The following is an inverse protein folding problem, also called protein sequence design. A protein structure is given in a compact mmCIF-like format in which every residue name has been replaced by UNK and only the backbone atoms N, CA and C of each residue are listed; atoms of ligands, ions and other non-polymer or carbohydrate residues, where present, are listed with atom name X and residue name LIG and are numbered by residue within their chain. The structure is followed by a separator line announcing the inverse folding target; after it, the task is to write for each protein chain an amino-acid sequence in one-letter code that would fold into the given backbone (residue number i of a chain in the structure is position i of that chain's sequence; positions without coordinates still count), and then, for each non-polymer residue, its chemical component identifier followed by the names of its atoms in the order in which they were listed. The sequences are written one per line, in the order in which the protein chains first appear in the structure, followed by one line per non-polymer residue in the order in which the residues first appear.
data_IF_267050503488
#
_entry.id   IF_267050503488
#
_cell.length_a   1.000
_cell.length_b   1.000
_cell.length_c   1.000
_cell.angle_alpha   90.00
_cell.angle_beta   90.00
_cell.angle_gamma   90.00
#
_symmetry.space_group_name_H-M   'P 1'
#
loop_
_entity.id
_entity.type
_entity.pdbx_description
1 polymer ?
#
# COMPACT_ATOMS: atom_id res chain seq x y z
N UNK A 1 -14.52 32.87 31.75
CA UNK A 1 -14.92 32.25 30.56
C UNK A 1 -14.41 31.49 29.69
N UNK A 2 -14.11 30.02 29.70
CA UNK A 2 -12.84 29.34 29.21
C UNK A 2 -13.62 29.14 27.79
N UNK A 3 -13.95 29.69 26.59
CA UNK A 3 -13.81 29.08 25.81
C UNK A 3 -13.61 27.93 25.05
N UNK A 4 -13.89 26.82 25.32
CA UNK A 4 -13.51 25.37 24.68
C UNK A 4 -14.36 25.41 23.35
N UNK A 5 -13.71 26.05 22.38
CA UNK A 5 -14.21 25.97 20.81
C UNK A 5 -13.95 25.13 20.10
N UNK A 6 -14.77 23.63 20.09
CA UNK A 6 -15.25 22.59 19.32
C UNK A 6 -13.71 22.24 18.52
N UNK A 7 -13.55 20.79 19.08
CA UNK A 7 -12.81 20.28 18.30
C UNK A 7 -12.98 20.10 17.05
N UNK A 8 -12.87 21.06 15.69
CA UNK A 8 -13.24 20.77 14.53
C UNK A 8 -12.70 19.96 14.02
N UNK A 9 -13.30 19.28 12.74
CA UNK A 9 -13.00 17.83 12.05
C UNK A 9 -12.26 18.60 11.12
N UNK A 10 -10.92 17.57 11.45
CA UNK A 10 -9.52 18.23 10.82
C UNK A 10 -8.97 17.16 10.04
N UNK A 11 -8.05 17.55 8.94
CA UNK A 11 -7.25 16.03 8.28
C UNK A 11 -7.13 15.37 9.85
N UNK A 12 -7.26 13.65 8.69
CA UNK A 12 -6.80 12.37 9.81
C UNK A 12 -5.03 12.71 10.06
N UNK A 13 -4.66 12.31 11.16
CA UNK A 13 -3.20 12.21 11.82
C UNK A 13 -2.47 11.55 10.92
N UNK A 14 -0.73 12.29 10.06
CA UNK A 14 -0.35 11.72 9.51
C UNK A 14 -0.37 9.71 9.77
N UNK A 15 0.49 9.47 10.95
CA UNK A 15 0.42 8.01 10.93
C UNK A 15 -0.70 7.43 11.24
N UNK A 16 -1.80 7.91 11.45
CA UNK A 16 -3.31 7.17 11.21
C UNK A 16 -3.48 6.58 10.02
N UNK A 17 -3.37 7.56 9.10
CA UNK A 17 -3.43 7.60 7.86
C UNK A 17 -2.76 6.54 7.35
N UNK A 18 -1.51 6.61 7.48
CA UNK A 18 -0.18 5.84 7.01
C UNK A 18 -0.50 4.20 7.50
N UNK A 19 -1.13 4.07 8.76
CA UNK A 19 -1.63 2.53 9.00
C UNK A 19 -2.95 2.23 8.39
N UNK A 20 -3.82 3.08 8.47
CA UNK A 20 -4.91 2.87 7.43
C UNK A 20 -4.97 2.09 6.17
N UNK A 21 -3.41 3.21 5.31
CA UNK A 21 -3.44 3.20 4.12
C UNK A 21 -2.54 1.65 3.96
N UNK A 22 -1.44 1.22 4.75
CA UNK A 22 -0.71 0.24 4.65
C UNK A 22 -1.37 -1.33 4.77
N UNK A 23 -2.09 -1.27 5.92
CA UNK A 23 -3.56 -2.34 6.28
C UNK A 23 -4.34 -2.32 4.91
N UNK A 24 -4.61 -1.43 4.28
CA UNK A 24 -5.57 -1.27 3.21
C UNK A 24 -4.68 -1.77 1.64
N UNK A 25 -3.33 -1.41 1.69
CA UNK A 25 -2.70 -1.86 0.95
C UNK A 25 -2.67 -3.52 0.78
N UNK A 26 -2.12 -4.34 2.51
CA UNK A 26 -1.69 -5.61 2.45
C UNK A 26 -3.15 -6.72 2.12
N UNK A 27 -4.41 -5.44 2.46
CA UNK A 27 -5.43 -6.15 2.26
C UNK A 27 -5.85 -6.00 0.50
N UNK A 28 -5.87 -5.31 0.50
CA UNK A 28 -6.15 -5.30 -1.44
C UNK A 28 -4.57 -5.96 -2.07
N UNK A 29 -3.69 -6.41 -1.81
CA UNK A 29 -3.01 -7.18 -2.64
C UNK A 29 -3.00 -8.54 -2.04
N UNK A 30 -3.57 -9.02 -1.16
CA UNK A 30 -3.62 -10.55 -0.42
C UNK A 30 -4.69 -10.66 -1.49
N UNK A 31 -5.84 -10.02 -1.47
CA UNK A 31 -7.32 -10.10 -2.00
C UNK A 31 -7.08 -10.48 -3.46
N UNK A 32 -5.99 -9.56 -4.34
CA UNK A 32 -5.96 -8.98 -5.69
C UNK A 32 -4.64 -10.10 -6.45
N UNK A 33 -3.94 -10.55 -5.39
CA UNK A 33 -3.21 -11.53 -6.04
C UNK A 33 -4.52 -13.12 -5.63
N UNK A 34 -4.80 -13.28 -4.42
CA UNK A 34 -5.86 -14.61 -4.42
C UNK A 34 -6.94 -14.91 -5.77
N UNK A 35 -7.35 -13.26 -6.13
CA UNK A 35 -8.22 -13.62 -6.87
C UNK A 35 -8.17 -13.93 -8.71
N UNK A 36 -6.91 -12.75 -8.84
CA UNK A 36 -6.13 -13.18 -9.99
C UNK A 36 -5.38 -14.45 -9.84
N UNK A 37 -4.84 -15.07 -9.00
CA UNK A 37 -5.00 -16.85 -9.34
C UNK A 37 -5.80 -17.70 -9.52
N UNK A 38 -7.25 -17.19 -8.81
CA UNK A 38 -8.14 -18.09 -9.15
C UNK A 38 -9.05 -18.34 -10.70
N UNK A 39 -8.59 -16.83 -10.94
CA UNK A 39 -9.05 -16.12 -12.36
C UNK A 39 -8.00 -17.13 -13.45
N UNK A 40 -6.56 -16.91 -13.45
CA UNK A 40 -5.68 -17.33 -14.11
C UNK A 40 -4.93 -18.92 -13.71
N UNK A 41 -5.69 -19.67 -12.93
CA UNK A 41 -5.64 -20.53 -12.42
C UNK A 41 -4.19 -21.24 -12.34
N UNK A 42 -3.38 -20.01 -11.68
CA UNK A 42 -2.49 -20.08 -11.72
C UNK A 42 -1.63 -19.61 -10.27
N UNK A 43 -0.75 -20.47 -9.65
CA UNK A 43 0.22 -20.13 -8.54
C UNK A 43 0.78 -18.80 -8.43
N UNK A 44 0.07 -17.75 -7.64
CA UNK A 44 1.73 -16.64 -7.64
C UNK A 44 2.86 -16.75 -7.21
N UNK A 45 3.20 -17.93 -6.86
CA UNK A 45 4.60 -18.33 -6.30
C UNK A 45 5.01 -19.73 -7.30
N UNK A 46 4.58 -19.65 -7.75
CA UNK A 46 4.88 -21.32 -8.73
C UNK A 46 5.67 -20.98 -9.93
N UNK A 47 6.91 -20.36 -9.23
CA UNK A 47 8.34 -20.78 -10.06
C UNK A 47 8.54 -22.15 -9.73
N UNK A 48 8.79 -22.87 -10.73
CA UNK A 48 9.04 -24.78 -10.19
C UNK A 48 10.59 -24.71 -9.28
N UNK A 49 10.30 -24.71 -7.94
CA UNK A 49 11.61 -24.96 -7.07
C UNK A 49 11.95 -23.81 -5.83
N UNK A 50 10.85 -23.23 -6.17
CA UNK A 50 11.09 -22.02 -5.07
C UNK A 50 9.67 -22.09 -4.31
N UNK A 51 10.15 -22.64 -3.13
CA UNK A 51 8.74 -22.64 -1.91
C UNK A 51 8.10 -21.22 -1.27
N UNK A 52 7.44 -21.16 -0.16
CA UNK A 52 6.49 -19.78 0.02
C UNK A 52 7.51 -18.84 0.08
N UNK A 53 8.73 -18.86 1.17
CA UNK A 53 9.55 -17.98 1.52
C UNK A 53 10.02 -16.88 1.02
N UNK A 54 10.01 -17.09 -0.59
CA UNK A 54 10.28 -15.74 -0.82
C UNK A 54 9.08 -14.66 -1.36
N UNK A 55 7.71 -15.08 -1.16
CA UNK A 55 6.93 -14.69 -1.36
C UNK A 55 6.47 -13.85 -0.39
N UNK A 56 6.72 -14.22 0.66
CA UNK A 56 6.79 -13.60 2.15
C UNK A 56 7.71 -12.47 2.51
N UNK A 57 8.77 -13.04 2.21
CA UNK A 57 9.80 -11.40 1.86
C UNK A 57 9.39 -10.67 0.56
N UNK A 58 9.32 -11.36 0.00
CA UNK A 58 8.73 -9.92 -1.26
C UNK A 58 7.10 -9.35 -0.46
N UNK A 59 6.40 -9.55 0.30
CA UNK A 59 5.17 -9.28 0.87
C UNK A 59 5.73 -8.05 1.78
N UNK A 60 6.71 -8.45 2.47
CA UNK A 60 7.75 -7.56 3.62
C UNK A 60 8.10 -6.49 3.24
N UNK A 61 8.84 -6.51 2.17
CA UNK A 61 9.50 -5.40 1.91
C UNK A 61 9.18 -4.42 0.98
N UNK A 62 7.98 -4.80 0.12
CA UNK A 62 7.08 -4.26 -0.42
C UNK A 62 6.12 -2.80 0.47
N UNK A 63 5.42 -3.79 1.57
CA UNK A 63 4.97 -2.91 2.65
C UNK A 63 5.72 -2.16 3.23
N UNK A 64 7.18 -2.04 3.98
CA UNK A 64 8.10 -1.52 4.14
C UNK A 64 8.39 -0.59 3.65
N UNK A 65 8.83 -0.55 1.89
CA UNK A 65 8.91 0.36 0.32
C UNK A 65 7.57 1.22 0.97
N UNK A 66 6.50 0.97 0.87
CA UNK A 66 4.92 1.32 0.94
C UNK A 66 5.18 2.57 1.78
N UNK A 67 5.11 1.59 3.02
CA UNK A 67 4.84 2.37 4.52
C UNK A 67 5.94 4.01 4.59
N UNK A 68 7.22 3.21 3.73
CA UNK A 68 8.57 4.30 3.87
C UNK A 68 8.13 5.57 2.88
N UNK A 69 7.82 5.15 1.59
CA UNK A 69 7.32 6.09 0.42
C UNK A 69 6.13 7.03 0.87
N UNK A 70 4.83 6.77 1.47
CA UNK A 70 3.89 6.94 1.95
C UNK A 70 4.02 8.32 3.08
N UNK A 71 4.85 7.69 4.03
CA UNK A 71 5.30 8.42 5.07
C UNK A 71 6.40 9.73 5.04
N UNK A 72 7.37 9.52 3.71
CA UNK A 72 7.72 10.77 3.32
C UNK A 72 7.15 11.67 2.36
N UNK A 73 6.26 11.16 1.62
CA UNK A 73 5.17 11.74 0.89
C UNK A 73 4.38 13.04 1.71
N UNK A 74 3.23 12.39 2.85
CA UNK A 74 2.18 12.98 3.75
C UNK A 74 3.23 14.01 4.56
N UNK A 75 4.46 13.35 5.24
CA UNK A 75 5.29 13.87 6.04
C UNK A 75 5.72 15.81 5.49
N UNK A 76 5.65 15.87 4.18
CA UNK A 76 5.60 17.45 3.35
C UNK A 76 5.13 18.09 3.46
N UNK A 77 5.36 19.80 3.37
CA UNK A 77 4.62 20.45 4.18
C UNK A 77 3.45 20.71 2.43
N UNK A 78 3.55 20.10 1.70
CA UNK A 78 2.19 20.03 0.42
C UNK A 78 2.24 18.82 -0.09
N UNK A 79 1.33 18.01 0.60
CA UNK A 79 1.26 16.27 -0.04
C UNK A 79 0.00 16.42 -1.43
N UNK A 80 1.45 16.09 -2.37
CA UNK A 80 0.77 15.87 -3.58
C UNK A 80 0.16 14.03 -3.95
N UNK A 81 -1.34 14.29 -4.77
CA UNK A 81 -1.50 13.14 -5.10
C UNK A 81 -0.25 12.42 -5.91
N UNK A 82 0.79 13.25 -6.49
CA UNK A 82 1.41 12.51 -7.18
C UNK A 82 2.67 11.75 -6.28
N UNK A 83 2.70 11.58 -4.81
CA UNK A 83 2.97 10.90 -3.64
C UNK A 83 2.49 9.46 -3.75
N UNK A 84 0.85 8.90 -4.09
CA UNK A 84 0.51 8.19 -4.55
C UNK A 84 0.94 7.15 -5.40
N UNK A 85 1.66 7.84 -6.73
CA UNK A 85 2.07 7.33 -7.86
C UNK A 85 3.51 6.54 -7.16
N UNK A 86 4.29 7.71 -6.35
CA UNK A 86 5.86 7.29 -6.01
C UNK A 86 5.16 6.11 -5.67
N UNK A 87 4.40 6.11 -4.19
CA UNK A 87 4.08 5.23 -3.31
C UNK A 87 3.90 3.89 -4.04
N UNK A 88 3.44 3.64 -4.86
CA UNK A 88 2.87 2.38 -5.41
C UNK A 88 4.72 1.78 -6.31
N UNK A 89 5.00 2.79 -6.75
CA UNK A 89 6.10 2.38 -7.88
C UNK A 89 7.18 1.81 -6.40
N UNK A 90 6.96 2.49 -5.40
CA UNK A 90 8.11 2.30 -4.78
C UNK A 90 7.69 0.64 -3.93
N UNK A 91 6.24 0.55 -3.62
CA UNK A 91 5.90 -0.74 -3.29
C UNK A 91 5.68 -1.89 -4.27
N UNK A 92 5.89 -1.74 -5.99
CA UNK A 92 5.99 -2.31 -6.37
C UNK A 92 7.34 -2.61 -6.84
N UNK A 93 8.42 -1.72 -6.57
CA UNK A 93 10.20 -2.22 -6.70
C UNK A 93 10.33 -3.09 -5.22
N UNK A 94 9.71 -2.80 -4.57
CA UNK A 94 9.94 -3.31 -2.99
C UNK A 94 9.57 -4.67 -3.13
N UNK A 95 8.78 -5.36 -3.81
CA UNK A 95 7.80 -6.72 -4.39
C UNK A 95 8.82 -7.24 -5.23
N UNK A 96 9.47 -6.76 -6.18
CA UNK A 96 10.65 -7.25 -7.39
C UNK A 96 12.05 -7.56 -6.53
N UNK A 97 12.32 -6.76 -5.79
CA UNK A 97 13.60 -6.75 -4.60
C UNK A 97 13.47 -7.75 -3.80
N UNK A 98 12.07 -7.82 -3.11
CA UNK A 98 12.24 -8.31 -2.08
C UNK A 98 11.83 -9.94 -2.20
N UNK A 99 11.17 -10.59 -3.87
CA UNK A 99 11.32 -11.26 -4.08
C UNK A 99 12.56 -12.31 -4.71
N UNK A 100 13.49 -11.39 -5.32
CA UNK A 100 15.29 -11.66 -6.08
C UNK A 100 15.66 -12.09 -4.76
N UNK A 101 15.31 -11.07 -3.54
CA UNK A 101 16.73 -11.07 -2.26
C UNK A 101 15.79 -12.52 -2.08
N UNK A 102 14.51 -12.63 -1.25
CA UNK A 102 14.26 -13.82 -0.96
C UNK A 102 14.53 -15.49 -2.11
N UNK A 103 14.85 -15.10 -3.02
CA UNK A 103 15.02 -16.68 -3.78
C UNK A 103 16.78 -16.62 -3.94
N UNK A 104 17.34 -15.81 -3.57
CA UNK A 104 18.84 -15.51 -3.24
C UNK A 104 19.22 -16.08 -1.71
N UNK A 105 18.13 -15.63 -0.89
CA UNK A 105 18.89 -16.36 0.34
C UNK A 105 17.74 -17.80 0.58
N UNK A 106 16.99 -18.09 -0.24
CA UNK A 106 16.49 -19.44 -0.13
C UNK A 106 17.92 -20.58 -1.32
N UNK A 107 18.96 -20.05 -1.68
CA UNK A 107 19.71 -20.92 -2.32
C UNK A 107 19.83 -21.07 -4.04
N UNK A 108 18.73 -19.92 -4.62
CA UNK A 108 18.35 -20.13 -6.12
C UNK A 108 19.57 -19.01 -6.78
N UNK A 109 19.91 -19.89 -7.73
CA UNK A 109 21.03 -19.17 -8.79
C UNK A 109 20.41 -17.86 -8.91
N UNK A 110 21.54 -16.81 -9.10
CA UNK A 110 21.35 -15.21 -9.36
C UNK A 110 20.74 -15.09 -10.71
N UNK A 111 20.61 -16.24 -11.73
CA UNK A 111 20.12 -15.71 -12.66
C UNK A 111 18.98 -16.16 -12.82
N UNK A 112 18.52 -17.29 -12.09
CA UNK A 112 16.99 -17.63 -11.81
C UNK A 112 16.19 -16.67 -11.11
N UNK A 113 16.57 -16.25 -9.88
CA UNK A 113 16.22 -14.80 -9.38
C UNK A 113 15.99 -14.05 -9.97
N UNK A 114 16.79 -13.48 -10.62
CA UNK A 114 16.86 -12.69 -11.72
C UNK A 114 15.95 -12.65 -12.73
N UNK A 115 15.53 -14.06 -13.28
CA UNK A 115 14.45 -14.08 -14.25
C UNK A 115 13.37 -14.74 -13.71
N UNK A 116 12.88 -14.72 -12.50
CA UNK A 116 11.72 -14.90 -12.16
C UNK A 116 11.17 -13.39 -11.67
N UNK A 117 11.87 -12.27 -11.23
CA UNK A 117 11.95 -11.15 -10.59
C UNK A 117 11.31 -10.54 -12.03
N UNK A 118 12.00 -10.55 -13.48
CA UNK A 118 11.94 -9.65 -14.26
C UNK A 118 10.47 -10.75 -15.20
N UNK A 119 10.39 -11.89 -14.55
CA UNK A 119 8.36 -12.43 -14.90
C UNK A 119 7.77 -11.78 -14.48
N UNK A 120 7.90 -11.66 -12.97
CA UNK A 120 6.90 -10.43 -12.38
C UNK A 120 6.49 -9.48 -12.52
N UNK A 121 7.95 -8.80 -12.66
CA UNK A 121 7.75 -7.23 -13.08
C UNK A 121 6.50 -7.46 -14.33
N UNK A 122 6.80 -8.25 -15.54
CA UNK A 122 6.18 -8.09 -16.55
C UNK A 122 4.28 -8.84 -16.77
N UNK A 123 4.24 -9.47 -16.01
CA UNK A 123 3.50 -9.92 -15.11
C UNK A 123 1.78 -9.39 -14.84
N UNK A 124 0.69 -10.07 -15.05
CA UNK A 124 -0.35 -9.24 -14.08
C UNK A 124 -0.48 -9.28 -13.06
N UNK A 125 0.44 -10.26 -11.86
CA UNK A 125 0.61 -10.27 -10.66
C UNK A 125 1.44 -9.10 -10.13
N UNK A 126 2.47 -8.75 -11.02
CA UNK A 126 3.23 -7.40 -10.80
C UNK A 126 2.25 -5.88 -10.80
N UNK A 127 1.09 -5.78 -12.13
CA UNK A 127 0.32 -5.21 -11.98
C UNK A 127 -0.83 -5.08 -11.05
N UNK A 128 -1.16 -6.12 -10.10
CA UNK A 128 -1.96 -5.97 -9.21
C UNK A 128 -0.90 -5.10 -7.57
N UNK A 129 0.21 -5.49 -7.61
CA UNK A 129 0.93 -4.62 -6.53
C UNK A 129 0.79 -3.56 -6.48
N UNK A 130 1.15 -3.21 -7.88
CA UNK A 130 1.18 -1.54 -8.54
C UNK A 130 -0.43 -1.11 -8.33
N UNK A 131 -1.21 -1.50 -8.54
CA UNK A 131 -2.84 -0.97 -8.65
C UNK A 131 -2.99 -0.90 -7.25
N UNK A 132 -2.83 -2.01 -6.42
CA UNK A 132 -3.07 -2.45 -4.65
C UNK A 132 -2.11 -0.64 -4.37
N UNK A 133 -1.35 -0.83 -4.53
CA UNK A 133 -0.31 -0.12 -4.08
C UNK A 133 -0.82 2.08 -4.67
N UNK A 134 -1.06 1.74 -5.93
CA UNK A 134 -1.88 3.48 -6.08
C UNK A 134 -3.13 3.49 -5.69
N UNK A 135 -3.66 2.70 -5.44
CA UNK A 135 -5.41 2.55 -4.85
C UNK A 135 -5.09 3.09 -3.24
N UNK A 136 -4.46 2.23 -2.52
CA UNK A 136 -4.28 2.61 -1.08
C UNK A 136 -3.39 4.04 -0.79
N UNK A 137 -2.29 3.85 -1.75
CA UNK A 137 -1.35 5.28 -1.51
C UNK A 137 -2.01 6.99 -1.50
N UNK A 138 -3.34 6.78 -2.66
CA UNK A 138 -3.75 7.53 -2.83
C UNK A 138 -5.54 7.77 -1.85
N UNK A 139 -5.37 7.06 -1.17
CA UNK A 139 -6.19 7.21 -0.07
C UNK A 139 -5.61 7.62 1.30
N UNK A 140 -4.46 7.21 1.38
CA UNK A 140 -3.49 7.62 2.14
C UNK A 140 -3.51 9.31 2.63
N UNK A 141 -3.10 9.46 1.13
CA UNK A 141 -2.93 11.09 1.09
C UNK A 141 -4.36 12.28 0.99
N UNK A 142 -5.51 11.16 0.45
CA UNK A 142 -6.73 11.70 0.69
C UNK A 142 -7.25 11.72 2.10
N UNK A 143 -6.69 10.87 2.92
CA UNK A 143 -7.60 11.16 4.34
C UNK A 143 -6.46 12.46 5.03
N UNK A 144 -5.06 12.99 4.97
CA UNK A 144 -4.27 13.69 5.39
C UNK A 144 -5.22 14.94 4.74
N UNK A 145 -5.20 15.12 3.12
CA UNK A 145 -5.08 16.69 2.58
C UNK A 145 -6.62 16.78 2.59
N UNK A 146 -7.60 15.86 3.00
CA UNK A 146 -9.29 15.87 2.72
C UNK A 146 -9.46 16.82 3.74
N UNK A 147 -9.94 17.61 4.69
CA UNK A 147 -10.84 18.22 5.36
C UNK A 147 -11.93 18.06 5.47
N UNK A 148 -12.49 16.39 6.17
CA UNK A 148 -13.84 16.33 6.22
C UNK A 148 -14.13 17.23 7.46
N UNK A 149 -15.27 18.14 6.90
CA UNK A 149 -15.93 18.23 8.49
C UNK A 149 -16.88 17.01 9.41
N UNK A 150 -16.76 17.64 10.51
CA UNK A 150 -17.47 17.07 10.98
C UNK A 150 -19.17 16.70 10.95
N UNK A 151 -19.14 15.01 10.32
CA UNK A 151 -21.43 15.33 9.73
C UNK A 151 -21.51 15.52 10.98
N UNK A 152 -22.81 17.15 10.56
CA UNK A 152 -23.67 17.79 11.46
C UNK A 152 -25.10 17.07 10.88
N UNK A 153 -25.44 16.60 11.65
CA UNK A 153 -27.16 15.99 11.51
C UNK A 153 -27.92 17.30 11.96
N UNK A 154 -28.81 17.42 10.78
CA UNK A 154 -30.25 18.80 10.90
C UNK A 154 -30.65 18.57 12.30
N UNK A 155 -30.49 17.73 12.93
CA UNK A 155 -31.15 17.96 14.84
C UNK A 155 -30.03 18.09 15.83
N UNK A 156 -28.85 18.51 15.14
CA UNK A 156 -27.90 19.33 15.87
C UNK A 156 -28.16 20.44 16.41
N UNK A 157 -28.80 21.16 15.37
CA UNK A 157 -28.71 22.55 15.08
C UNK A 157 -29.95 23.23 16.45
N UNK A 158 -30.80 22.23 16.46
CA UNK A 158 -32.08 22.25 16.43
C UNK A 158 -31.88 22.82 18.20
N UNK A 159 -30.73 22.43 19.34
CA UNK A 159 -30.86 22.40 20.68
C UNK A 159 -29.87 23.67 20.95
N UNK A 160 -29.45 24.36 20.04
CA UNK A 160 -28.75 25.54 20.41
C UNK A 160 -29.32 26.99 20.56
N UNK A 161 -31.15 26.83 20.59
CA UNK A 161 -31.55 28.32 20.74
C UNK A 161 -31.74 28.66 22.35
#
# INVERSE_FOLDING_TARGET
MTDERGAAGGSVRPALALVFATVAFVALLIFGLGMLSLVLNADVVAAPGLGQIPGVIAVIVAMGAFAGALWAGIRSPHPSFWTALWTALAAAAGYIVGLWLGAVFTGADVGVATAAAGRIATSWFGAVVGVSGAIAGWGGVALVRTRSQRPRWPWEDEFDE
#
